data_IF_998290518780
#
_entry.id   IF_998290518780
#
_cell.length_a   1.000
_cell.length_b   1.000
_cell.length_c   1.000
_cell.angle_alpha   90.00
_cell.angle_beta   90.00
_cell.angle_gamma   90.00
#
_symmetry.space_group_name_H-M   'P 1'
#
loop_
_entity.id
_entity.type
_entity.pdbx_description
1 polymer ?
#
# COMPACT_ATOMS: atom_id res chain seq x y z
N UNK A 1 -7.05 -14.94 -2.79
CA UNK A 1 -6.60 -13.24 -1.89
C UNK A 1 -7.43 -13.10 -0.71
N UNK A 2 -6.69 -12.84 -0.05
CA UNK A 2 -7.31 -12.14 1.64
C UNK A 2 -8.35 -11.23 1.87
N UNK A 3 -9.31 -11.30 2.24
CA UNK A 3 -10.76 -10.89 1.92
C UNK A 3 -10.13 -9.15 2.83
N UNK A 4 -9.51 -8.91 3.43
CA UNK A 4 -8.71 -7.95 3.96
C UNK A 4 -8.31 -6.82 3.15
N UNK A 5 -7.72 -7.62 2.14
CA UNK A 5 -7.32 -6.61 0.72
C UNK A 5 -8.69 -6.17 0.02
N UNK A 6 -9.38 -6.40 0.54
CA UNK A 6 -11.11 -5.93 -0.66
C UNK A 6 -11.41 -4.45 0.14
N UNK A 7 -10.92 -4.45 1.52
CA UNK A 7 -11.41 -2.76 2.10
C UNK A 7 -11.37 -1.39 1.27
N UNK A 8 -11.94 -1.15 1.56
CA UNK A 8 -12.19 0.57 1.13
C UNK A 8 -10.62 1.39 1.84
N UNK A 9 -9.94 1.99 1.27
CA UNK A 9 -8.82 3.19 1.88
C UNK A 9 -9.31 3.88 3.17
N UNK A 10 -10.29 4.11 3.16
CA UNK A 10 -11.18 4.88 4.59
C UNK A 10 -11.22 3.53 5.57
N UNK A 11 -11.55 2.37 4.96
CA UNK A 11 -11.44 1.29 6.16
C UNK A 11 -9.71 0.86 6.65
N UNK A 12 -9.41 0.91 5.63
CA UNK A 12 -7.72 0.56 5.93
C UNK A 12 -7.33 1.28 6.70
N UNK A 13 -7.85 2.74 6.67
CA UNK A 13 -7.03 4.17 7.52
C UNK A 13 -8.02 3.51 8.51
N UNK A 14 -9.06 3.17 8.87
CA UNK A 14 -9.77 3.46 10.12
C UNK A 14 -9.00 2.06 11.15
N UNK A 15 -8.86 1.10 10.18
CA UNK A 15 -7.83 -0.29 10.79
C UNK A 15 -6.85 0.05 11.25
N UNK A 16 -6.12 1.19 10.36
CA UNK A 16 -4.68 1.80 10.57
C UNK A 16 -4.65 2.75 12.02
N UNK A 17 -6.13 3.18 12.59
CA UNK A 17 -5.74 3.49 13.58
C UNK A 17 -5.72 2.61 15.06
N UNK A 18 -6.40 1.41 14.51
CA UNK A 18 -6.46 0.49 15.54
C UNK A 18 -4.76 -0.70 15.34
N UNK A 19 -4.03 -0.95 14.43
CA UNK A 19 -3.51 -1.61 14.15
C UNK A 19 -3.02 -1.34 13.11
N UNK A 20 -1.85 -0.17 13.23
CA UNK A 20 -0.74 0.45 11.83
C UNK A 20 0.37 -0.46 11.32
N UNK A 21 0.76 -1.41 11.93
CA UNK A 21 1.26 -2.46 11.71
C UNK A 21 0.60 -3.23 11.09
N UNK A 22 -0.34 -3.86 11.15
CA UNK A 22 -1.02 -4.78 10.15
C UNK A 22 -1.24 -4.25 8.88
N UNK A 23 -1.77 -3.10 8.74
CA UNK A 23 -2.15 -2.00 7.70
C UNK A 23 -0.41 -2.20 6.72
N UNK A 24 0.37 -2.14 7.49
CA UNK A 24 2.16 -1.37 7.07
C UNK A 24 2.48 -2.71 6.56
N UNK A 25 1.84 -3.66 6.78
CA UNK A 25 2.50 -5.28 6.37
C UNK A 25 2.00 -5.26 5.39
N UNK A 26 0.46 -5.34 5.34
CA UNK A 26 -0.43 -5.80 4.47
C UNK A 26 0.12 -5.13 2.93
N UNK A 27 0.76 -3.91 3.28
CA UNK A 27 0.81 -2.62 2.22
C UNK A 27 2.07 -3.41 1.72
N UNK A 28 2.88 -3.77 2.24
CA UNK A 28 4.35 -4.01 2.06
C UNK A 28 4.34 -5.54 1.93
N UNK A 29 3.44 -6.11 2.13
CA UNK A 29 3.77 -7.33 1.12
C UNK A 29 2.93 -7.88 -0.36
N UNK A 30 1.94 -6.78 -0.42
CA UNK A 30 1.30 -6.97 -1.81
C UNK A 30 2.27 -5.69 -2.42
N UNK A 31 2.71 -4.66 -1.96
CA UNK A 31 3.76 -3.71 -2.64
C UNK A 31 4.68 -4.53 -3.32
N UNK A 32 5.33 -5.69 -2.05
CA UNK A 32 6.46 -6.06 -2.59
C UNK A 32 5.78 -7.31 -3.74
N UNK A 33 5.12 -8.12 -3.69
CA UNK A 33 4.72 -9.06 -4.41
C UNK A 33 4.59 -7.83 -5.72
N UNK A 34 4.22 -6.79 -6.14
CA UNK A 34 3.70 -5.71 -7.08
C UNK A 34 4.68 -5.55 -7.67
N UNK A 35 6.34 -5.20 -6.75
CA UNK A 35 7.76 -4.80 -7.35
C UNK A 35 8.15 -6.11 -8.23
N UNK A 36 8.01 -7.42 -6.91
CA UNK A 36 9.17 -8.33 -7.17
C UNK A 36 8.11 -9.33 -8.58
N UNK A 37 6.92 -9.09 -8.90
CA UNK A 37 6.58 -9.43 -10.29
C UNK A 37 6.75 -8.40 -11.27
N UNK A 38 7.51 -6.97 -11.30
CA UNK A 38 7.67 -5.85 -12.07
C UNK A 38 9.24 -6.41 -12.69
N UNK A 39 10.02 -7.01 -11.80
CA UNK A 39 11.64 -6.57 -12.11
C UNK A 39 11.99 -5.41 -11.82
N UNK A 40 10.93 -4.91 -10.88
CA UNK A 40 11.69 -3.26 -10.06
C UNK A 40 12.75 -3.44 -9.27
N UNK A 41 13.75 -2.84 -9.64
CA UNK A 41 14.88 -3.28 -8.75
C UNK A 41 14.96 -2.01 -7.48
N UNK A 42 13.84 -2.02 -6.71
CA UNK A 42 13.62 -1.83 -5.63
C UNK A 42 14.22 -2.28 -4.17
N UNK A 43 15.22 -1.94 -3.75
CA UNK A 43 15.84 -2.56 -2.66
C UNK A 43 14.26 -2.45 -1.68
N UNK A 44 13.95 -3.29 -0.93
CA UNK A 44 13.65 -3.56 0.27
C UNK A 44 13.51 -3.17 1.86
N UNK A 45 13.70 -2.30 2.08
CA UNK A 45 14.02 -1.06 3.24
C UNK A 45 12.69 -1.02 3.73
N UNK A 46 13.59 -0.98 5.38
CA UNK A 46 12.38 -0.30 6.06
C UNK A 46 11.85 1.45 5.42
N UNK A 47 12.31 2.06 5.00
CA UNK A 47 12.70 3.14 4.45
C UNK A 47 11.43 3.41 2.97
N UNK A 48 11.44 2.46 2.67
CA UNK A 48 10.64 2.08 1.32
C UNK A 48 9.14 1.87 2.00
N UNK A 49 9.26 1.15 2.82
CA UNK A 49 8.11 0.71 3.50
C UNK A 49 7.12 1.97 4.00
N UNK A 50 8.06 2.68 4.22
CA UNK A 50 7.53 4.01 5.11
C UNK A 50 7.00 4.91 4.20
N UNK A 51 7.63 4.86 3.09
CA UNK A 51 7.32 5.52 1.92
C UNK A 51 6.22 5.45 0.99
N UNK A 52 5.70 4.07 1.18
CA UNK A 52 4.53 3.53 0.71
C UNK A 52 3.80 3.53 1.37
N UNK A 53 3.67 3.76 2.65
CA UNK A 53 2.28 3.95 2.75
C UNK A 53 2.31 5.62 3.54
N UNK A 54 2.77 6.32 3.47
CA UNK A 54 2.95 7.89 3.45
C UNK A 54 2.05 7.82 1.93
N UNK A 55 2.63 7.70 1.18
CA UNK A 55 2.11 7.81 -0.24
C UNK A 55 0.87 7.22 -0.68
N UNK A 56 0.69 6.19 -0.06
CA UNK A 56 -0.85 5.20 0.31
C UNK A 56 -1.63 6.00 0.67
N UNK A 57 -1.82 6.66 1.98
CA UNK A 57 -2.33 7.73 3.13
C UNK A 57 -2.47 8.93 1.98
N UNK A 58 -1.74 9.26 1.21
CA UNK A 58 -2.48 10.54 0.66
C UNK A 58 -3.12 10.05 -1.00
N UNK A 59 -2.82 8.88 -1.27
CA UNK A 59 -3.91 8.66 -2.19
C UNK A 59 -5.27 8.24 -1.76
N UNK A 60 -5.20 7.63 -0.63
CA UNK A 60 -6.19 7.50 0.00
C UNK A 60 -7.12 8.61 0.58
N UNK A 61 -6.10 9.60 1.46
CA UNK A 61 -6.97 11.11 1.29
C UNK A 61 -7.49 11.42 0.11
N UNK A 62 -7.46 11.42 -0.54
CA UNK A 62 -7.69 11.64 -1.81
C UNK A 62 -8.83 11.29 -2.48
N UNK A 63 -8.85 9.72 -2.34
CA UNK A 63 -10.11 8.84 -2.63
C UNK A 63 -10.17 7.84 -1.52
N UNK A 64 -11.10 8.22 -0.68
CA UNK A 64 -11.12 7.55 0.37
C UNK A 64 -11.98 6.38 0.27
N UNK A 65 -12.62 5.95 -1.41
CA UNK A 65 -13.82 5.05 -1.46
C UNK A 65 -13.02 4.09 -2.44
N UNK A 66 -11.60 4.59 -2.73
CA UNK A 66 -10.64 3.64 -3.67
C UNK A 66 -10.28 2.42 -2.77
N UNK A 67 -10.58 1.61 -3.45
CA UNK A 67 -10.26 0.10 -2.83
C UNK A 67 -8.74 0.05 -2.71
N UNK A 68 -8.18 -0.25 -1.26
CA UNK A 68 -6.80 -0.67 -0.87
C UNK A 68 -6.13 -1.08 -1.79
N UNK A 69 -6.64 -2.43 -2.85
CA UNK A 69 -5.84 -3.15 -3.80
C UNK A 69 -5.52 -1.74 -4.73
N UNK A 70 -6.48 -1.20 -5.01
CA UNK A 70 -6.01 -0.33 -6.38
C UNK A 70 -4.76 0.58 -5.93
N UNK A 71 -5.27 1.82 -4.84
CA UNK A 71 -4.27 1.97 -4.12
C UNK A 71 -2.69 2.05 -3.92
N UNK A 72 -2.73 0.66 -3.28
CA UNK A 72 -1.04 -0.25 -3.43
C UNK A 72 -0.94 -0.66 -4.83
N UNK A 73 -1.75 -0.77 -5.65
CA UNK A 73 -1.03 -1.03 -7.21
C UNK A 73 -0.52 0.57 -7.88
N UNK A 74 -1.68 1.53 -7.58
CA UNK A 74 -1.20 2.99 -7.88
C UNK A 74 0.22 3.71 -7.14
N UNK A 75 0.23 3.44 -6.21
CA UNK A 75 1.21 3.54 -5.10
C UNK A 75 2.28 3.26 -5.69
N UNK A 76 2.80 1.37 -5.94
CA UNK A 76 3.80 0.79 -6.21
C UNK A 76 4.03 1.32 -8.35
N UNK A 77 3.36 2.13 -8.73
CA UNK A 77 3.44 2.42 -10.11
C UNK A 77 4.20 3.39 -9.89
N UNK A 78 3.51 4.23 -8.63
CA UNK A 78 4.17 5.83 -8.72
C UNK A 78 5.62 5.67 -8.49
N UNK A 79 5.92 4.88 -7.26
CA UNK A 79 7.32 4.44 -6.85
C UNK A 79 8.69 3.72 -7.46
N UNK A 80 8.10 3.15 -8.56
CA UNK A 80 8.59 2.26 -9.53
C UNK A 80 9.05 2.74 -10.92
N UNK A 81 7.74 4.16 -11.07
CA UNK A 81 8.26 4.95 -12.43
C UNK A 81 9.54 5.77 -12.20
N UNK A 82 10.63 5.63 -11.27
CA UNK A 82 12.03 6.22 -10.89
C UNK A 82 13.13 5.28 -11.92
#
# INVERSE_FOLDING_TARGET
MPSETYITCAEANEMAKTDSAQVAEIVAVMGNASVASRDLKIEQSPELSAKVVEKLNQVCAKDPQMLLITAIDDTMRAIGKK
#
